data_IF_209211481009
#
_entry.id   IF_209211481009
#
_cell.length_a   1.000
_cell.length_b   1.000
_cell.length_c   1.000
_cell.angle_alpha   90.00
_cell.angle_beta   90.00
_cell.angle_gamma   90.00
#
_symmetry.space_group_name_H-M   'P 1'
#
loop_
_entity.id
_entity.type
_entity.pdbx_description
1 polymer ?
#
# COMPACT_ATOMS: atom_id res chain seq x y z
N UNK A 1 16.55 -5.61 -44.73
CA UNK A 1 17.29 -5.45 -43.24
C UNK A 1 16.27 -5.46 -42.06
N UNK A 2 16.43 -6.88 -41.72
CA UNK A 2 15.64 -7.74 -40.43
C UNK A 2 16.17 -7.48 -39.28
N UNK A 3 16.01 -6.54 -38.43
CA UNK A 3 16.17 -5.91 -36.90
C UNK A 3 16.65 -6.90 -36.44
N UNK A 4 17.62 -7.34 -35.46
CA UNK A 4 17.38 -8.32 -34.57
C UNK A 4 16.90 -8.35 -33.00
N UNK A 5 16.13 -6.76 -33.23
CA UNK A 5 15.91 -6.38 -31.54
C UNK A 5 14.09 -6.85 -31.27
N UNK A 6 13.54 -7.25 -32.01
CA UNK A 6 12.44 -7.69 -32.01
C UNK A 6 12.26 -9.09 -31.81
N UNK A 7 13.13 -9.58 -31.89
CA UNK A 7 13.25 -11.67 -31.26
C UNK A 7 13.59 -11.61 -29.79
N UNK A 8 14.46 -10.83 -28.83
CA UNK A 8 14.95 -10.46 -27.76
C UNK A 8 13.49 -10.26 -27.01
N UNK A 9 13.23 -8.95 -27.14
CA UNK A 9 11.95 -8.83 -26.40
C UNK A 9 10.79 -9.65 -26.25
N UNK A 10 10.35 -10.30 -27.04
CA UNK A 10 9.49 -11.82 -27.11
C UNK A 10 9.69 -12.10 -26.49
N UNK A 11 11.15 -13.36 -26.49
CA UNK A 11 11.97 -13.95 -25.50
C UNK A 11 11.67 -13.68 -24.27
N UNK A 12 11.71 -12.82 -23.61
CA UNK A 12 11.81 -12.11 -22.31
C UNK A 12 10.46 -11.83 -21.80
N UNK A 13 9.36 -11.56 -22.79
CA UNK A 13 8.00 -11.75 -22.59
C UNK A 13 7.32 -13.14 -22.23
N UNK A 14 8.01 -13.89 -23.35
CA UNK A 14 7.55 -15.33 -23.11
C UNK A 14 8.41 -16.06 -21.98
N UNK A 15 9.22 -15.81 -21.62
CA UNK A 15 9.85 -16.27 -20.45
C UNK A 15 9.03 -15.83 -18.79
N UNK A 16 8.67 -14.44 -18.91
CA UNK A 16 7.97 -14.08 -18.19
C UNK A 16 6.16 -14.93 -17.79
N UNK A 17 5.75 -15.15 -18.38
CA UNK A 17 4.76 -16.26 -18.53
C UNK A 17 4.57 -17.46 -17.93
N UNK A 18 5.82 -17.93 -17.88
CA UNK A 18 5.79 -18.82 -17.27
C UNK A 18 6.33 -19.46 -15.88
N UNK A 19 6.04 -17.75 -15.37
CA UNK A 19 7.10 -18.00 -13.84
C UNK A 19 5.79 -18.43 -13.01
N UNK A 20 5.89 -19.36 -12.17
CA UNK A 20 4.46 -18.80 -11.23
C UNK A 20 4.56 -18.46 -9.89
N UNK A 21 3.87 -17.64 -9.61
CA UNK A 21 3.84 -16.65 -9.03
C UNK A 21 2.79 -16.78 -7.55
N UNK A 22 3.14 -17.13 -6.45
CA UNK A 22 2.33 -17.36 -5.06
C UNK A 22 1.95 -16.20 -4.52
N UNK A 23 0.74 -16.23 -4.01
CA UNK A 23 -0.23 -14.81 -3.82
C UNK A 23 -0.75 -14.78 -2.41
N UNK A 24 -0.53 -14.22 -1.43
CA UNK A 24 -1.08 -14.72 0.13
C UNK A 24 -1.50 -13.17 0.33
N UNK A 25 -2.65 -12.79 0.81
CA UNK A 25 -3.36 -12.29 1.38
C UNK A 25 -3.83 -11.58 0.48
N UNK A 26 -5.89 -11.95 0.05
CA UNK A 26 -6.62 -11.46 -0.81
C UNK A 26 -7.77 -10.71 -0.55
N UNK A 27 -7.25 -9.39 0.55
CA UNK A 27 -8.34 -8.04 1.00
C UNK A 27 -8.59 -7.35 -0.11
N UNK A 28 -8.91 -6.02 0.13
CA UNK A 28 -9.82 -5.30 -0.82
C UNK A 28 -8.54 -4.82 -1.73
N UNK A 29 -7.33 -4.91 -1.65
CA UNK A 29 -5.80 -4.42 -2.34
C UNK A 29 -5.96 -5.56 -3.29
N UNK A 30 -5.41 -6.75 -2.17
CA UNK A 30 -4.77 -7.91 -2.88
C UNK A 30 -5.29 -8.75 -3.68
N UNK A 31 -6.55 -8.97 -3.82
CA UNK A 31 -7.97 -9.53 -4.52
C UNK A 31 -7.86 -9.00 -6.24
N UNK A 32 -8.16 -8.13 -6.21
CA UNK A 32 -8.11 -7.07 -7.81
C UNK A 32 -6.90 -7.31 -8.30
N UNK A 33 -5.97 -7.06 -7.45
CA UNK A 33 -4.18 -7.17 -7.73
C UNK A 33 -4.23 -8.22 -8.12
N UNK A 34 -4.06 -9.68 -7.51
CA UNK A 34 -4.19 -10.73 -8.34
C UNK A 34 -4.96 -10.67 -9.42
N UNK A 35 -5.94 -10.66 -9.46
CA UNK A 35 -6.82 -10.82 -10.68
C UNK A 35 -6.18 -10.01 -11.52
N UNK A 36 -5.34 -9.12 -11.37
CA UNK A 36 -5.02 -8.55 -12.89
C UNK A 36 -3.61 -9.29 -13.31
N UNK A 37 -3.12 -10.10 -12.53
CA UNK A 37 -2.39 -10.69 -12.98
C UNK A 37 -2.41 -11.93 -13.76
N UNK A 38 -3.96 -12.74 -13.45
CA UNK A 38 -4.36 -14.04 -13.88
C UNK A 38 -4.76 -13.19 -15.28
N UNK A 39 -5.20 -11.85 -15.39
CA UNK A 39 -5.70 -11.56 -17.00
C UNK A 39 -4.23 -11.03 -17.55
N UNK A 40 -3.70 -10.85 -17.03
CA UNK A 40 -1.96 -10.86 -17.97
C UNK A 40 -1.39 -12.25 -18.03
N UNK A 41 -1.71 -13.49 -17.59
CA UNK A 41 -1.86 -14.56 -18.14
C UNK A 41 -0.45 -15.21 -17.32
N UNK A 42 -0.15 -14.93 -15.64
CA UNK A 42 0.58 -15.84 -15.03
C UNK A 42 -0.27 -17.03 -14.62
N UNK A 43 0.88 -17.96 -14.02
CA UNK A 43 0.23 -19.04 -13.25
C UNK A 43 0.15 -18.79 -11.69
N UNK A 44 -0.88 -18.49 -11.29
CA UNK A 44 -0.84 -18.26 -9.57
C UNK A 44 -1.50 -19.26 -8.52
N UNK A 45 -0.62 -19.25 -7.88
CA UNK A 45 -1.51 -19.88 -6.64
C UNK A 45 -1.30 -19.19 -5.44
N UNK A 46 -2.68 -19.26 -4.81
CA UNK A 46 -3.02 -18.30 -3.81
C UNK A 46 -3.96 -18.94 -2.49
N UNK A 47 -3.62 -17.77 -1.35
CA UNK A 47 -3.67 -18.06 -0.04
C UNK A 47 -4.30 -16.77 0.68
N UNK A 48 -5.37 -17.33 1.18
CA UNK A 48 -6.07 -16.24 2.21
C UNK A 48 -6.47 -17.09 3.21
N UNK A 49 -7.13 -16.25 4.90
CA UNK A 49 -7.67 -16.47 5.44
C UNK A 49 -9.28 -16.76 5.06
N UNK A 50 -9.82 -15.99 4.16
CA UNK A 50 -11.14 -15.97 3.65
C UNK A 50 -11.34 -17.06 2.58
N UNK A 51 -12.04 -18.06 2.49
CA UNK A 51 -12.10 -19.12 1.45
C UNK A 51 -12.72 -18.07 0.25
N UNK A 52 -13.54 -17.52 0.85
CA UNK A 52 -14.99 -16.67 -0.62
C UNK A 52 -13.67 -16.26 -1.47
N UNK A 53 -12.54 -15.12 -0.35
CA UNK A 53 -11.57 -14.86 -1.66
C UNK A 53 -10.54 -15.57 -2.44
N UNK A 54 -10.25 -16.60 -2.09
CA UNK A 54 -9.51 -18.04 -2.79
C UNK A 54 -10.51 -18.55 -3.94
N UNK A 55 -11.66 -19.02 -3.54
CA UNK A 55 -12.64 -19.22 -4.44
C UNK A 55 -12.85 -17.97 -6.03
N UNK A 56 -13.07 -16.91 -5.31
CA UNK A 56 -13.30 -16.18 -6.75
C UNK A 56 -11.76 -16.14 -7.39
N UNK A 57 -10.31 -16.28 -7.07
CA UNK A 57 -9.24 -16.40 -7.30
C UNK A 57 -9.34 -17.90 -8.35
N UNK A 58 -9.70 -18.36 -7.82
CA UNK A 58 -9.33 -19.74 -8.35
C UNK A 58 -10.70 -19.76 -9.69
N UNK A 59 -12.01 -19.23 -9.74
CA UNK A 59 -12.51 -18.73 -10.55
C UNK A 59 -12.26 -18.09 -11.56
N UNK A 60 -11.34 -16.94 -11.33
CA UNK A 60 -10.70 -16.56 -12.52
C UNK A 60 -9.50 -17.30 -13.28
N UNK A 61 -9.09 -18.50 -12.61
CA UNK A 61 -8.32 -18.96 -13.07
C UNK A 61 -6.66 -18.98 -12.67
N UNK A 62 -6.41 -18.82 -11.17
CA UNK A 62 -5.81 -19.46 -10.10
C UNK A 62 -5.81 -20.87 -9.50
N UNK A 63 -5.12 -21.34 -8.63
CA UNK A 63 -4.92 -22.16 -8.33
C UNK A 63 -4.91 -22.39 -6.67
N UNK A 64 -5.63 -22.84 -5.69
CA UNK A 64 -5.32 -22.57 -4.14
C UNK A 64 -4.54 -23.55 -4.13
N UNK A 65 -3.35 -22.80 -3.13
CA UNK A 65 -2.37 -23.72 -2.48
C UNK A 65 -2.33 -22.78 -0.72
N UNK A 66 -1.56 -24.14 -0.06
CA UNK A 66 -1.16 -23.90 1.82
C UNK A 66 0.46 -23.23 1.31
N UNK A 67 0.65 -22.59 2.43
CA UNK A 67 2.04 -21.64 2.62
C UNK A 67 3.46 -22.78 1.85
N UNK A 68 3.40 -24.19 2.57
CA UNK A 68 4.19 -24.83 1.73
C UNK A 68 4.15 -24.85 0.54
N UNK A 69 3.36 -25.20 -0.10
CA UNK A 69 2.89 -25.41 -1.56
C UNK A 69 3.29 -23.79 -1.89
N UNK A 70 3.10 -22.61 -1.61
CA UNK A 70 3.47 -21.66 -2.16
C UNK A 70 4.84 -21.62 -2.38
N UNK A 71 5.55 -22.06 -1.03
CA UNK A 71 7.42 -22.47 -1.21
C UNK A 71 7.89 -22.98 -2.03
N UNK A 72 7.35 -23.83 -1.97
CA UNK A 72 7.89 -24.92 -3.21
C UNK A 72 7.95 -25.18 -4.45
N UNK A 73 6.89 -23.81 -4.86
CA UNK A 73 6.66 -24.35 -6.30
C UNK A 73 6.58 -22.75 -7.32
N UNK A 74 6.39 -21.55 -6.24
CA UNK A 74 6.29 -19.91 -6.80
C UNK A 74 7.98 -20.08 -6.88
N UNK A 75 7.96 -19.21 -8.10
CA UNK A 75 9.26 -18.31 -8.47
C UNK A 75 9.55 -17.33 -7.98
N UNK A 76 8.44 -16.77 -7.56
CA UNK A 76 8.23 -15.12 -6.81
C UNK A 76 6.85 -15.48 -5.95
N UNK A 77 7.17 -14.74 -4.74
CA UNK A 77 5.78 -14.75 -3.99
C UNK A 77 5.65 -13.55 -3.59
N UNK A 78 4.25 -13.44 -3.99
CA UNK A 78 3.68 -11.80 -3.67
C UNK A 78 2.86 -12.07 -1.80
N UNK A 79 3.51 -10.85 -0.85
CA UNK A 79 2.66 -10.69 -0.21
C UNK A 79 1.59 -9.57 -0.43
N UNK A 80 -0.14 -9.29 0.14
CA UNK A 80 -0.56 -7.99 0.88
C UNK A 80 -0.90 -8.20 1.61
N UNK A 81 -0.57 -8.03 2.68
CA UNK A 81 -1.01 -8.69 3.96
C UNK A 81 -1.38 -7.09 5.08
N UNK A 82 -2.03 -7.12 6.41
CA UNK A 82 -2.25 -5.60 7.19
C UNK A 82 -0.58 -5.09 7.31
N UNK A 83 -0.23 -5.47 7.89
CA UNK A 83 1.30 -4.93 8.60
C UNK A 83 1.95 -5.92 8.86
N UNK A 84 3.24 -5.14 9.45
CA UNK A 84 4.03 -6.27 10.07
C UNK A 84 4.24 -7.56 10.75
N UNK A 85 3.70 -7.48 11.65
CA UNK A 85 3.13 -8.93 12.31
C UNK A 85 3.02 -10.10 11.60
N UNK A 86 2.07 -10.06 10.43
CA UNK A 86 1.22 -11.08 9.19
C UNK A 86 2.54 -11.06 8.33
N UNK A 87 3.38 -10.19 7.59
CA UNK A 87 4.26 -10.17 6.92
C UNK A 87 5.29 -11.17 8.07
N UNK A 88 5.51 -11.24 8.73
CA UNK A 88 6.77 -11.89 9.48
C UNK A 88 6.35 -13.72 9.64
N UNK A 89 4.96 -13.88 9.92
CA UNK A 89 4.45 -14.68 10.81
C UNK A 89 4.26 -15.55 9.20
N UNK A 90 3.53 -15.18 8.12
CA UNK A 90 3.43 -15.66 6.92
C UNK A 90 4.68 -16.29 6.01
N UNK A 91 5.73 -15.32 6.31
CA UNK A 91 7.00 -15.41 5.72
C UNK A 91 8.35 -16.22 6.45
N UNK A 92 8.18 -15.96 8.30
CA UNK A 92 9.25 -16.37 8.69
C UNK A 92 8.76 -17.16 10.24
N UNK A 93 7.31 -16.99 10.10
CA UNK A 93 7.06 -18.08 11.44
C UNK A 93 7.36 -19.83 11.34
N UNK A 94 6.84 -20.46 12.09
CA UNK A 94 7.64 -21.83 12.02
C UNK A 94 7.36 -22.74 10.86
N UNK A 95 5.85 -22.62 10.65
CA UNK A 95 5.75 -22.66 8.60
C UNK A 95 5.41 -21.76 7.32
N UNK A 96 6.72 -20.78 7.53
CA UNK A 96 6.50 -19.90 6.58
C UNK A 96 6.87 -20.12 5.72
N UNK A 97 6.67 -19.35 4.50
CA UNK A 97 6.68 -19.56 3.20
C UNK A 97 8.21 -19.97 3.62
N UNK A 98 8.98 -18.71 4.05
CA UNK A 98 10.37 -18.72 3.24
C UNK A 98 11.25 -19.97 3.39
N UNK A 99 10.87 -21.08 4.73
CA UNK A 99 11.34 -22.35 4.93
C UNK A 99 11.14 -22.95 3.67
N UNK A 100 10.48 -23.09 2.95
CA UNK A 100 10.05 -23.97 1.86
C UNK A 100 10.61 -23.11 0.24
N UNK A 101 10.67 -21.96 0.61
CA UNK A 101 11.62 -21.63 -1.04
C UNK A 101 12.61 -21.84 -1.60
N UNK A 102 12.79 -22.00 -2.90
CA UNK A 102 14.48 -22.55 -3.26
C UNK A 102 15.15 -21.07 -3.31
N UNK A 103 16.66 -21.69 -3.28
CA UNK A 103 17.35 -20.35 -3.75
C UNK A 103 17.32 -19.84 -5.24
N UNK A 104 17.30 -18.52 -5.41
CA UNK A 104 17.32 -17.75 -6.69
C UNK A 104 15.92 -17.64 -6.72
N UNK A 105 14.73 -17.57 -6.13
CA UNK A 105 13.53 -17.33 -6.00
C UNK A 105 13.28 -15.63 -5.61
N UNK A 106 12.36 -14.87 -5.47
CA UNK A 106 12.40 -13.76 -5.02
C UNK A 106 10.61 -13.76 -4.59
N UNK A 107 10.98 -12.74 -3.13
CA UNK A 107 9.65 -12.05 -2.33
C UNK A 107 9.28 -10.52 -2.53
N UNK A 108 8.54 -10.53 -2.99
CA UNK A 108 7.80 -9.51 -3.50
C UNK A 108 6.77 -9.11 -2.20
N UNK A 109 7.10 -7.89 -1.30
CA UNK A 109 6.28 -7.85 -0.69
C UNK A 109 5.57 -6.44 -0.48
N UNK A 110 3.94 -6.59 -0.52
CA UNK A 110 3.04 -4.98 -1.41
C UNK A 110 2.47 -4.55 -0.28
N UNK A 111 2.87 -5.22 0.92
CA UNK A 111 2.22 -4.56 2.06
C UNK A 111 2.69 -3.12 2.84
N UNK A 112 1.77 -2.35 2.77
CA UNK A 112 2.53 -1.31 4.09
C UNK A 112 3.13 -1.48 5.69
N UNK A 113 4.37 -1.98 5.36
CA UNK A 113 4.73 -1.94 6.96
C UNK A 113 6.08 -1.02 7.20
N UNK A 114 6.63 -1.12 8.50
CA UNK A 114 8.14 -1.03 9.40
C UNK A 114 8.91 -1.48 8.32
N UNK A 115 9.87 -0.01 7.48
CA UNK A 115 10.80 -0.51 6.78
C UNK A 115 12.10 -0.97 7.46
N UNK A 116 12.01 -1.12 8.81
CA UNK A 116 13.02 -1.75 9.74
C UNK A 116 12.73 -3.42 9.79
N UNK A 117 11.31 -3.54 9.51
CA UNK A 117 10.80 -4.65 9.71
C UNK A 117 10.98 -5.57 8.16
N UNK A 118 11.06 -4.20 6.77
CA UNK A 118 11.36 -4.98 5.55
C UNK A 118 12.47 -5.17 5.39
N UNK A 119 13.63 -4.36 5.62
CA UNK A 119 15.10 -4.87 6.28
C UNK A 119 15.18 -5.92 7.04
N UNK A 120 14.58 -6.00 8.48
CA UNK A 120 15.05 -7.33 8.71
C UNK A 120 14.49 -8.66 7.95
N UNK A 121 13.30 -8.82 7.26
CA UNK A 121 12.92 -9.75 6.52
C UNK A 121 13.77 -10.31 5.39
N UNK A 122 14.34 -9.20 4.57
CA UNK A 122 15.12 -9.26 3.47
C UNK A 122 16.83 -9.93 3.90
N UNK A 123 17.33 -9.35 5.21
CA UNK A 123 18.56 -9.74 5.44
C UNK A 123 18.24 -11.35 5.72
N UNK A 124 17.21 -12.00 6.69
CA UNK A 124 17.08 -13.26 6.79
C UNK A 124 17.11 -13.99 5.18
N UNK A 125 16.15 -13.66 4.67
CA UNK A 125 16.21 -14.45 2.87
C UNK A 125 17.46 -13.97 2.49
N UNK A 126 18.21 -13.49 2.40
CA UNK A 126 19.40 -13.12 1.54
C UNK A 126 20.07 -14.43 1.88
N UNK A 127 20.26 -14.71 3.55
CA UNK A 127 21.26 -15.88 4.19
C UNK A 127 20.61 -17.23 3.25
N UNK A 128 19.07 -17.33 2.81
CA UNK A 128 18.80 -18.42 2.04
C UNK A 128 19.18 -18.40 0.84
N UNK A 129 19.58 -16.88 0.09
CA UNK A 129 19.53 -16.96 -1.51
C UNK A 129 18.30 -16.82 -2.06
N UNK A 130 17.60 -16.09 -1.07
CA UNK A 130 16.05 -15.43 -1.39
C UNK A 130 16.16 -13.89 -2.10
N UNK A 131 16.12 -13.43 -3.31
CA UNK A 131 16.46 -11.76 -3.38
C UNK A 131 14.80 -11.30 -2.54
N UNK A 132 14.42 -9.98 -2.30
CA UNK A 132 13.49 -9.35 -2.10
C UNK A 132 13.33 -7.62 -2.50
N UNK A 133 12.00 -7.53 -2.26
CA UNK A 133 11.67 -5.82 -3.07
C UNK A 133 10.48 -5.96 -1.90
N UNK A 134 10.21 -4.50 -1.35
CA UNK A 134 9.60 -3.95 -0.82
C UNK A 134 8.89 -3.14 -1.78
N UNK A 135 7.67 -3.03 -2.28
CA UNK A 135 6.60 -2.60 -3.26
C UNK A 135 5.20 -2.50 -2.76
N UNK A 136 5.39 -1.10 -1.23
CA UNK A 136 4.05 -0.84 -1.25
C UNK A 136 3.42 0.51 -2.23
N UNK A 137 1.89 0.28 -2.47
CA UNK A 137 1.18 0.92 -3.50
C UNK A 137 0.59 2.08 -2.72
N UNK A 138 0.46 3.02 -3.71
CA UNK A 138 -0.66 4.04 -3.60
C UNK A 138 -2.04 3.99 -4.60
N UNK A 139 -2.97 4.36 -4.45
CA UNK A 139 -4.62 4.74 -5.12
C UNK A 139 -5.83 4.10 -4.50
N UNK A 140 -5.49 3.20 -3.50
CA UNK A 140 -6.75 2.63 -3.27
C UNK A 140 -7.54 1.72 -4.15
N UNK A 141 -8.29 1.21 -4.02
CA UNK A 141 -9.59 -0.14 -4.24
C UNK A 141 -9.67 -0.11 -5.72
N UNK A 142 -10.27 1.40 -6.20
CA UNK A 142 -10.51 1.72 -7.39
C UNK A 142 -9.15 1.65 -8.37
N UNK A 143 -8.10 2.32 -8.08
CA UNK A 143 -6.77 1.62 -9.26
C UNK A 143 -6.07 0.15 -8.88
N UNK A 144 -6.46 0.07 -7.31
CA UNK A 144 -5.95 -1.94 -7.44
C UNK A 144 -6.94 -2.73 -8.38
N UNK A 145 -8.42 -2.43 -9.35
CA UNK A 145 -9.26 -3.04 -9.51
C UNK A 145 -8.44 -2.69 -10.98
N UNK A 146 -8.19 -1.39 -11.37
CA UNK A 146 -8.28 -0.73 -12.97
C UNK A 146 -7.05 -1.11 -12.90
N UNK A 147 -5.88 -1.92 -12.32
CA UNK A 147 -4.53 -1.88 -12.28
C UNK A 147 -3.14 -0.55 -12.93
N UNK A 148 -3.85 0.04 -12.18
CA UNK A 148 -3.01 1.75 -11.93
C UNK A 148 -2.98 2.28 -10.99
N UNK A 149 -2.39 1.27 -10.07
CA UNK A 149 -1.78 1.72 -8.48
C UNK A 149 -0.61 2.54 -8.91
N UNK A 150 0.13 3.08 -7.79
CA UNK A 150 1.68 3.41 -8.05
C UNK A 150 2.55 2.37 -7.26
N UNK A 151 2.93 1.94 -7.24
CA UNK A 151 4.20 1.31 -6.66
C UNK A 151 5.37 2.14 -6.51
N UNK A 152 5.87 2.24 -4.80
CA UNK A 152 7.02 2.70 -4.44
C UNK A 152 7.97 1.37 -4.21
N UNK A 153 9.02 1.39 -5.20
CA UNK A 153 9.57 0.15 -4.64
C UNK A 153 11.13 0.27 -4.39
N UNK A 154 11.72 -0.39 -3.08
CA UNK A 154 12.86 -0.34 -2.71
C UNK A 154 13.59 -1.95 -2.84
N UNK A 155 14.69 -1.93 -3.31
CA UNK A 155 15.24 -3.26 -3.42
C UNK A 155 16.60 -2.83 -4.53
N UNK A 156 17.41 -4.03 -4.75
CA UNK A 156 18.52 -4.42 -5.53
C UNK A 156 18.04 -3.77 -6.95
N UNK A 157 19.06 -2.97 -7.21
CA UNK A 157 18.39 -2.73 -9.04
C UNK A 157 18.38 -3.78 -10.08
N UNK A 158 19.08 -4.76 -10.30
CA UNK A 158 19.33 -5.82 -10.89
C UNK A 158 17.53 -6.78 -10.92
N UNK A 159 17.24 -6.81 -9.32
CA UNK A 159 16.45 -7.45 -8.99
C UNK A 159 15.15 -6.87 -8.90
N UNK A 160 14.90 -5.42 -9.17
CA UNK A 160 13.97 -4.36 -9.50
C UNK A 160 13.84 -4.63 -11.26
N UNK A 161 14.90 -4.59 -12.06
CA UNK A 161 14.48 -5.13 -13.10
C UNK A 161 14.48 -6.10 -13.57
N UNK A 162 14.89 -7.38 -13.02
CA UNK A 162 14.05 -8.64 -13.20
C UNK A 162 12.68 -8.78 -13.11
N UNK A 163 12.07 -7.89 -12.28
CA UNK A 163 10.79 -8.52 -11.72
C UNK A 163 9.50 -6.84 -11.93
N UNK A 164 10.41 -6.12 -12.44
CA UNK A 164 9.49 -4.95 -13.16
C UNK A 164 8.51 -4.94 -13.62
N UNK A 165 8.57 -5.82 -14.59
CA UNK A 165 7.30 -6.36 -15.82
C UNK A 165 6.05 -6.99 -14.63
N UNK A 166 5.98 -8.02 -13.64
CA UNK A 166 5.23 -8.19 -13.07
C UNK A 166 4.46 -7.18 -12.18
N UNK A 167 4.84 -6.00 -12.00
CA UNK A 167 3.94 -4.83 -10.99
C UNK A 167 3.40 -4.26 -12.30
N UNK A 168 3.95 -3.93 -13.32
CA UNK A 168 3.34 -3.35 -14.45
C UNK A 168 2.16 -3.99 -14.87
N UNK A 169 1.91 -4.97 -14.48
CA UNK A 169 0.81 -5.49 -14.75
C UNK A 169 -0.37 -4.89 -13.38
N UNK A 170 -0.08 -4.49 -12.56
CA UNK A 170 -1.05 -4.38 -11.54
C UNK A 170 -0.99 -2.54 -11.12
N UNK A 171 -0.07 -1.90 -11.61
CA UNK A 171 0.09 -0.55 -11.79
C UNK A 171 0.54 0.33 -12.90
N UNK A 172 0.32 1.98 -12.73
CA UNK A 172 0.52 2.60 -13.98
C UNK A 172 2.05 3.23 -14.28
N UNK A 173 2.19 3.16 -12.44
CA UNK A 173 3.58 3.70 -12.22
C UNK A 173 4.46 2.89 -11.04
N UNK A 174 5.78 2.46 -11.89
CA UNK A 174 6.43 1.81 -10.72
C UNK A 174 7.83 2.32 -10.42
N UNK A 175 8.24 2.72 -9.38
CA UNK A 175 9.45 3.61 -9.05
C UNK A 175 10.37 3.06 -8.52
N UNK A 176 11.37 2.73 -8.76
CA UNK A 176 12.45 2.20 -7.85
C UNK A 176 12.72 3.67 -6.74
N UNK A 177 12.89 3.36 -6.20
CA UNK A 177 13.34 4.75 -4.99
C UNK A 177 14.60 4.32 -4.07
N UNK A 178 15.04 3.33 -4.23
CA UNK A 178 16.29 2.70 -3.59
C UNK A 178 16.55 1.41 -3.28
N UNK A 179 17.57 1.04 -2.20
CA UNK A 179 17.65 -0.05 -1.54
C UNK A 179 16.75 -0.70 -0.79
N UNK A 180 16.46 -1.90 -0.43
CA UNK A 180 15.48 -2.45 0.36
C UNK A 180 15.18 -1.79 1.97
N UNK A 181 13.67 -1.78 1.60
CA UNK A 181 13.28 -0.82 2.61
C UNK A 181 12.90 0.72 2.31
N UNK A 182 13.41 1.10 1.25
CA UNK A 182 13.28 2.67 0.64
C UNK A 182 11.61 2.67 0.23
N UNK A 183 10.96 1.61 -0.44
CA UNK A 183 9.79 1.52 -0.89
C UNK A 183 8.46 1.81 0.53
N UNK A 184 8.78 0.99 1.63
CA UNK A 184 8.24 1.29 2.86
C UNK A 184 8.67 2.88 3.51
N UNK A 185 9.66 3.23 3.10
CA UNK A 185 10.07 4.56 3.45
C UNK A 185 9.31 5.75 2.87
N UNK A 186 9.85 5.41 1.46
CA UNK A 186 8.63 6.48 0.80
C UNK A 186 7.48 6.43 0.92
N UNK A 187 6.27 5.33 0.98
CA UNK A 187 4.82 5.31 1.58
C UNK A 187 4.89 5.90 2.81
N UNK A 188 5.97 5.84 3.91
CA UNK A 188 5.49 6.44 5.20
C UNK A 188 5.68 8.15 5.10
N UNK A 189 6.55 8.76 3.89
CA UNK A 189 6.57 9.94 3.71
C UNK A 189 5.10 10.55 3.30
N UNK A 190 4.81 9.79 2.13
CA UNK A 190 3.14 10.24 1.02
C UNK A 190 2.13 9.96 2.95
N UNK A 191 2.52 9.06 3.31
CA UNK A 191 1.05 8.95 4.61
C UNK A 191 1.28 10.45 5.61
N UNK A 192 2.67 10.14 5.78
CA UNK A 192 2.84 11.70 6.63
C UNK A 192 1.93 12.95 6.29
N UNK A 193 2.66 13.35 4.72
CA UNK A 193 2.01 14.55 4.12
C UNK A 193 0.57 14.34 4.00
N UNK A 194 -0.21 13.38 3.62
CA UNK A 194 -1.57 12.87 3.56
C UNK A 194 -2.26 13.37 4.46
N UNK A 195 -1.78 12.90 5.72
CA UNK A 195 -2.56 12.85 7.18
C UNK A 195 -2.16 14.77 7.65
N UNK A 196 -0.91 15.19 7.75
CA UNK A 196 -1.09 16.39 7.88
C UNK A 196 -2.01 17.50 6.98
N UNK A 197 -1.44 17.12 5.54
CA UNK A 197 -2.34 17.83 4.70
C UNK A 197 -4.09 17.84 5.03
N UNK A 198 -4.59 17.02 5.73
CA UNK A 198 -6.27 16.60 6.05
C UNK A 198 -6.59 17.06 7.04
N UNK A 199 -5.68 16.74 7.65
CA UNK A 199 -5.43 17.84 9.76
C UNK A 199 -5.91 19.44 9.19
N UNK A 200 -4.62 20.24 8.14
CA UNK A 200 -4.48 21.16 7.88
C UNK A 200 -5.75 21.92 7.18
N UNK A 201 -6.30 20.86 6.21
CA UNK A 201 -7.39 21.24 5.78
C UNK A 201 -8.55 21.57 6.22
N UNK A 202 -9.02 20.44 7.68
CA UNK A 202 -9.99 20.57 8.70
C UNK A 202 -10.42 21.64 9.55
N UNK A 203 -8.67 22.05 9.82
CA UNK A 203 -8.66 23.08 10.78
C UNK A 203 -8.79 24.67 10.22
N UNK A 204 -8.36 24.60 8.81
CA UNK A 204 -8.65 25.79 8.12
C UNK A 204 -10.18 26.35 7.53
N UNK A 205 -10.64 25.17 7.55
CA UNK A 205 -11.94 24.82 6.72
C UNK A 205 -13.00 25.42 8.33
N UNK A 206 -12.68 24.86 8.94
CA UNK A 206 -13.42 25.32 10.50
C UNK A 206 -13.19 26.88 10.95
N UNK A 207 -11.76 27.38 10.56
CA UNK A 207 -11.96 28.42 11.05
C UNK A 207 -12.63 29.19 9.96
N UNK A 208 -12.47 29.02 8.85
CA UNK A 208 -13.67 29.76 8.10
C UNK A 208 -14.98 29.84 8.56
N UNK A 209 -15.68 28.85 8.76
CA UNK A 209 -16.75 28.25 9.37
C UNK A 209 -17.38 28.97 10.36
N UNK A 210 -16.45 29.16 11.64
CA UNK A 210 -16.64 30.07 12.62
C UNK A 210 -16.27 31.51 12.05
N UNK A 211 -15.70 31.68 11.61
CA UNK A 211 -15.52 33.30 11.27
C UNK A 211 -17.13 33.17 9.70
N UNK A 212 -17.82 32.72 9.62
CA UNK A 212 -19.20 32.96 9.00
C UNK A 212 -19.26 32.88 7.45
N UNK A 213 -17.84 32.62 6.79
CA UNK A 213 -18.00 32.38 5.27
C UNK A 213 -18.04 30.75 5.17
N UNK A 214 -18.99 30.70 4.22
CA UNK A 214 -19.42 29.68 3.58
C UNK A 214 -18.33 28.61 3.18
N UNK A 215 -18.08 26.94 3.89
CA UNK A 215 -17.24 26.35 2.75
C UNK A 215 -16.80 26.62 2.08
N UNK A 216 -17.95 25.82 1.07
CA UNK A 216 -18.16 26.09 -0.48
C UNK A 216 -16.89 26.60 -1.66
N UNK A 217 -17.55 28.01 -0.94
CA UNK A 217 -17.04 29.40 -1.73
C UNK A 217 -15.24 29.42 -0.93
N UNK A 218 -14.97 28.92 0.07
CA UNK A 218 -14.01 29.05 0.49
C UNK A 218 -13.01 27.81 -0.27
N UNK A 219 -13.51 26.44 -0.43
CA UNK A 219 -12.73 25.60 -1.43
C UNK A 219 -12.64 26.18 -2.48
N UNK A 220 -13.94 26.59 -3.53
CA UNK A 220 -13.76 27.19 -4.95
C UNK A 220 -12.82 28.46 -5.02
N UNK A 221 -12.49 29.54 -3.95
CA UNK A 221 -11.70 30.17 -3.94
C UNK A 221 -10.05 29.40 -4.22
N UNK A 222 -9.82 28.48 -2.78
CA UNK A 222 -8.01 28.30 -2.53
C UNK A 222 -7.65 27.03 -3.28
N UNK A 223 -8.83 25.93 -4.11
CA UNK A 223 -8.25 24.78 -4.58
C UNK A 223 -7.33 25.12 -5.69
N UNK A 224 -7.42 26.21 -6.27
CA UNK A 224 -6.58 26.31 -7.58
C UNK A 224 -4.85 26.87 -7.25
N UNK A 225 -4.93 27.19 -5.92
CA UNK A 225 -3.74 28.02 -5.32
C UNK A 225 -2.97 27.38 -4.71
N UNK A 226 -1.85 27.82 -4.27
CA UNK A 226 -0.74 26.78 -3.32
C UNK A 226 -1.17 25.87 -2.30
N UNK A 227 -2.66 26.48 -1.52
CA UNK A 227 -3.21 25.99 -0.40
C UNK A 227 -4.13 24.46 -1.32
N UNK A 228 -4.18 24.02 -2.51
CA UNK A 228 -4.71 22.96 -2.88
C UNK A 228 -3.81 22.31 -3.34
N UNK A 229 -4.84 20.54 -3.61
CA UNK A 229 -3.97 19.51 -3.37
C UNK A 229 -5.14 18.26 -3.32
N UNK A 230 -4.28 17.39 -4.19
CA UNK A 230 -5.35 16.12 -4.26
C UNK A 230 -5.93 16.05 -2.95
N UNK A 231 -5.50 15.48 -1.94
CA UNK A 231 -6.49 15.68 -0.44
C UNK A 231 -7.48 16.41 -0.53
N UNK A 232 -7.08 17.81 -0.76
CA UNK A 232 -8.51 19.21 -0.57
C UNK A 232 -9.42 18.47 -1.67
N UNK A 233 -9.25 17.98 -2.83
CA UNK A 233 -10.01 17.79 -3.82
C UNK A 233 -10.86 16.99 -3.27
N UNK A 234 -10.36 15.88 -3.08
CA UNK A 234 -11.05 14.41 -2.48
C UNK A 234 -11.57 14.54 -1.47
N UNK A 235 -11.44 15.26 -0.54
CA UNK A 235 -11.49 15.28 1.06
C UNK A 235 -12.37 16.61 1.59
N UNK A 236 -12.74 17.56 1.08
CA UNK A 236 -13.36 18.46 1.40
C UNK A 236 -14.92 18.47 0.73
N UNK A 237 -15.31 17.58 -0.75
CA UNK A 237 -16.65 17.63 -0.33
C UNK A 237 -17.22 16.50 0.14
N UNK A 238 -16.61 15.49 1.03
CA UNK A 238 -16.33 14.34 1.99
C UNK A 238 -17.12 15.60 3.33
N UNK A 239 -16.37 16.35 3.60
CA UNK A 239 -16.52 17.10 4.86
C UNK A 239 -17.46 17.87 5.18
N UNK A 240 -17.83 18.83 3.86
CA UNK A 240 -19.07 19.54 3.89
C UNK A 240 -20.44 18.65 3.91
N UNK A 241 -20.87 17.29 3.01
CA UNK A 241 -21.27 16.65 2.82
C UNK A 241 -21.98 15.71 4.48
N UNK A 242 -20.92 15.51 5.28
CA UNK A 242 -20.69 14.79 6.38
C UNK A 242 -20.89 13.38 5.64
N UNK A 243 -20.38 12.97 4.95
CA UNK A 243 -20.08 11.72 4.28
C UNK A 243 -18.52 10.75 4.77
N UNK A 244 -18.64 10.14 5.43
CA UNK A 244 -17.30 9.31 5.92
C UNK A 244 -17.23 7.70 5.39
N UNK A 245 -17.63 7.78 4.12
CA UNK A 245 -17.95 6.48 3.58
C UNK A 245 -16.20 6.14 3.00
N UNK A 246 -15.96 5.26 3.78
CA UNK A 246 -14.04 4.63 3.61
C UNK A 246 -13.39 4.67 2.12
N UNK A 247 -12.64 5.56 1.84
CA UNK A 247 -11.68 5.02 1.12
C UNK A 247 -10.89 4.89 1.55
N UNK A 248 -9.73 5.35 2.63
CA UNK A 248 -9.03 4.65 3.48
C UNK A 248 -9.21 5.28 4.82
N UNK A 249 -9.79 3.92 5.73
CA UNK A 249 -9.79 3.96 7.19
C UNK A 249 -9.18 4.84 7.99
N UNK A 250 -9.54 5.74 9.29
CA UNK A 250 -9.18 6.09 10.01
C UNK A 250 -7.82 5.23 10.84
N UNK A 251 -8.18 3.75 11.49
CA UNK A 251 -7.32 2.54 11.78
C UNK A 251 -6.36 2.23 10.93
N UNK A 252 -6.47 2.62 9.12
CA UNK A 252 -5.10 2.28 8.49
C UNK A 252 -4.22 3.25 8.24
N UNK A 253 -4.65 4.03 8.69
CA UNK A 253 -3.61 5.32 8.60
C UNK A 253 -2.88 5.57 10.06
N UNK A 254 -3.73 5.53 11.11
CA UNK A 254 -3.31 5.19 12.61
C UNK A 254 -1.82 4.11 12.27
N UNK A 255 -2.05 3.04 11.76
CA UNK A 255 -1.13 2.00 11.70
C UNK A 255 -0.06 2.65 10.76
N UNK A 256 0.03 2.89 9.79
CA UNK A 256 0.85 3.50 8.94
C UNK A 256 1.81 4.97 9.57
N UNK A 257 1.03 5.43 10.42
CA UNK A 257 1.57 6.67 10.68
C UNK A 257 2.39 6.31 12.52
N UNK A 258 1.59 5.13 12.97
CA UNK A 258 2.48 4.50 14.06
C UNK A 258 4.33 3.78 13.81
N UNK A 259 3.79 3.54 12.00
CA UNK A 259 5.34 2.49 11.61
C UNK A 259 6.12 3.67 11.15
N UNK A 260 5.31 5.19 10.70
CA UNK A 260 6.24 6.15 10.43
C UNK A 260 6.93 6.23 11.77
N UNK A 261 6.19 6.91 12.73
CA UNK A 261 6.40 7.05 14.27
C UNK A 261 8.23 6.01 14.70
N UNK A 262 7.91 4.74 14.78
CA UNK A 262 9.37 3.74 14.71
C UNK A 262 10.00 4.12 13.76
N UNK A 263 9.63 3.97 12.30
CA UNK A 263 10.94 4.48 11.48
C UNK A 263 11.65 5.53 12.12
N UNK A 264 10.75 6.71 12.25
CA UNK A 264 12.09 8.02 12.27
C UNK A 264 12.60 8.04 13.57
N UNK A 265 12.10 7.25 14.49
CA UNK A 265 13.06 7.12 15.73
C UNK A 265 14.09 5.91 15.63
N UNK A 266 13.83 5.39 14.95
CA UNK A 266 14.98 4.18 14.46
C UNK A 266 16.38 5.07 13.77
N UNK A 267 16.07 6.27 13.17
CA UNK A 267 16.74 6.72 12.11
C UNK A 267 17.30 8.51 13.16
N UNK A 268 16.38 8.15 14.15
CA UNK A 268 16.79 10.08 15.18
C UNK A 268 15.57 10.98 13.74
N UNK A 269 14.75 11.05 13.06
CA UNK A 269 14.63 11.87 12.25
C UNK A 269 13.11 12.48 13.74
N UNK A 270 13.13 13.71 14.15
CA UNK A 270 12.16 14.50 14.82
C UNK A 270 10.72 14.66 13.66
N UNK A 271 9.53 14.19 14.15
CA UNK A 271 8.71 14.14 13.39
C UNK A 271 7.55 14.89 13.80
N UNK A 272 7.44 16.45 14.41
CA UNK A 272 6.39 16.73 15.50
C UNK A 272 5.02 16.25 14.71
N UNK A 273 4.93 16.77 13.80
CA UNK A 273 3.27 16.69 13.20
C UNK A 273 2.90 15.79 13.34
N UNK A 274 4.11 14.71 12.46
CA UNK A 274 3.34 13.47 12.43
C UNK A 274 2.76 12.82 13.78
N UNK A 275 3.60 12.97 15.05
CA UNK A 275 3.41 12.55 16.74
C UNK A 275 2.01 13.08 16.73
N UNK A 276 1.73 14.66 16.56
CA UNK A 276 0.20 15.21 16.65
C UNK A 276 -0.55 15.05 16.28
N UNK A 277 -0.26 14.74 14.71
CA UNK A 277 -1.94 13.70 13.41
C UNK A 277 -2.38 12.32 14.34
N UNK A 278 -1.31 12.08 14.56
CA UNK A 278 -1.22 10.26 15.25
C UNK A 278 -1.99 10.60 16.74
N UNK A 279 -2.33 12.00 17.91
CA UNK A 279 -2.88 11.75 18.75
C UNK A 279 -4.40 11.87 18.07
N UNK A 280 -4.87 13.01 17.01
CA UNK A 280 -6.00 13.42 16.70
C UNK A 280 -6.67 12.25 16.15
N UNK A 281 -6.18 11.17 15.76
CA UNK A 281 -6.63 10.04 14.43
C UNK A 281 -6.53 9.26 15.15
N UNK A 282 -5.79 8.66 16.78
CA UNK A 282 -6.55 8.17 18.10
C UNK A 282 -7.65 8.49 18.69
N UNK A 283 -7.95 10.02 18.71
CA UNK A 283 -9.18 10.30 19.23
C UNK A 283 -10.43 9.97 18.61
N UNK A 284 -10.19 9.93 16.91
CA UNK A 284 -11.15 9.58 16.33
C UNK A 284 -11.18 8.42 16.46
N UNK A 285 -10.47 7.48 16.59
CA UNK A 285 -11.03 5.81 16.47
C UNK A 285 -11.20 5.46 18.31
N UNK A 286 -11.31 6.13 19.57
CA UNK A 286 -11.64 6.07 20.41
C UNK A 286 -12.95 6.88 20.28
N UNK A 287 -13.77 7.39 19.51
CA UNK A 287 -14.93 7.83 19.26
C UNK A 287 -15.94 7.47 18.36
N UNK A 288 -15.05 6.53 18.01
CA UNK A 288 -16.14 4.98 17.14
C UNK A 288 -16.01 5.63 15.49
N UNK A 289 -14.55 6.32 14.81
CA UNK A 289 -14.40 6.82 13.31
C UNK A 289 -13.35 5.99 13.19
N UNK A 290 -12.91 4.93 13.73
CA UNK A 290 -11.55 3.77 13.54
C UNK A 290 -12.51 3.54 12.08
N UNK A 291 -13.53 2.79 11.60
CA UNK A 291 -13.82 2.38 10.08
C UNK A 291 -14.38 3.11 9.57
N UNK A 292 -14.04 4.67 9.64
CA UNK A 292 -14.82 5.81 8.47
C UNK A 292 -13.35 5.95 7.84
N UNK A 293 -14.09 6.75 7.02
CA UNK A 293 -12.75 7.67 6.05
C UNK A 293 -11.71 8.42 7.03
N UNK A 294 -10.66 8.56 6.75
CA UNK A 294 -9.91 9.57 7.16
C UNK A 294 -10.09 11.05 7.31
N UNK A 295 -11.15 11.74 6.38
CA UNK A 295 -11.73 12.73 6.43
C UNK A 295 -12.31 13.08 7.64
N UNK A 296 -13.01 11.95 8.46
CA UNK A 296 -13.52 11.91 10.04
C UNK A 296 -13.00 13.04 10.75
N UNK A 297 -11.49 13.34 10.89
CA UNK A 297 -10.64 14.08 11.43
C UNK A 297 -11.70 15.53 11.48
N UNK A 298 -12.32 16.04 10.85
CA UNK A 298 -13.26 17.07 10.74
C UNK A 298 -13.82 17.15 12.11
N UNK A 299 -14.46 15.80 12.17
CA UNK A 299 -15.17 16.14 13.63
C UNK A 299 -14.18 16.16 14.88
N UNK A 300 -13.23 16.07 15.04
CA UNK A 300 -11.88 16.32 15.61
C UNK A 300 -12.51 18.08 16.51
N UNK A 301 -12.47 18.62 14.72
CA UNK A 301 -12.12 20.30 14.78
C UNK A 301 -13.46 20.83 14.97
N UNK A 302 -14.27 19.73 14.25
CA UNK A 302 -16.17 20.55 15.24
C UNK A 302 -16.56 20.46 16.19
N UNK A 303 -15.87 19.09 17.05
CA UNK A 303 -16.28 19.01 18.26
C UNK A 303 -15.08 20.53 19.52
N UNK A 304 -14.03 20.07 19.03
CA UNK A 304 -13.21 21.81 19.65
C UNK A 304 -13.83 22.96 19.49
N UNK A 305 -14.27 23.29 18.06
CA UNK A 305 -14.79 24.25 18.03
C UNK A 305 -16.59 24.75 18.36
N UNK A 306 -17.22 23.68 18.50
CA UNK A 306 -18.31 23.63 19.01
C UNK A 306 -19.51 23.97 17.55
N UNK A 307 -18.66 24.13 16.56
CA UNK A 307 -19.73 23.99 15.07
C UNK A 307 -19.14 22.89 14.10
N UNK A 308 -20.65 22.57 13.66
CA UNK A 308 -20.47 21.75 12.27
C UNK A 308 -20.15 22.28 11.03
N UNK A 309 -19.67 21.87 10.08
CA UNK A 309 -18.79 22.44 8.68
C UNK A 309 -20.14 22.48 7.51
#
# INVERSE_FOLDING_TARGET
>A
DRSPSRGLGDVYKRQGLYMVIGFVGLGIMGKPMAKNLCRAGYTLIVNDHHKENVDELVQAGARSGDLKQIGMESDVVITMLPNSPQVKDVMLGENGIAGYMKKGTCFIDMSSINPVDSRYIGDVLKEKGIDMLDAPVSGGEPKAIDGTVAFMVGGDEKIFDKYKQILTHMGSSVTRCGELGAGNTTKLANQIIVACNIQAVSESFILAKKAGVDPERVFEAIKGGLAGSTVMYAKVPMMIEDNVEPGFRVDLHIKDLNNALECAHSVGAPVPMTAQVQEIMQYLHNNGDGSSDHSAIIHYYEKLAGIKL
#
